data_IF_421547412538
#
_entry.id   IF_421547412538
#
_cell.length_a   1.000
_cell.length_b   1.000
_cell.length_c   1.000
_cell.angle_alpha   90.00
_cell.angle_beta   90.00
_cell.angle_gamma   90.00
#
_symmetry.space_group_name_H-M   'P 1'
#
loop_
_entity.id
_entity.type
_entity.pdbx_description
1 polymer ?
#
# COMPACT_ATOMS: atom_id res chain seq x y z
N UNK A 1 -3.79 -7.40 -5.45
CA UNK A 1 -3.87 -5.85 -5.41
C UNK A 1 -5.22 -6.17 -4.48
N UNK A 2 -5.21 -5.30 -3.64
CA UNK A 2 -6.45 -5.38 -2.58
C UNK A 2 -6.94 -3.18 -2.28
N UNK A 3 -7.93 -3.36 -1.91
CA UNK A 3 -8.72 -2.06 -1.61
C UNK A 3 -10.58 -2.33 -2.22
N UNK A 4 -10.99 -1.10 -1.79
CA UNK A 4 -11.97 -1.15 -2.39
C UNK A 4 -12.75 -0.41 -2.96
N UNK A 5 -12.40 -0.39 -4.53
CA UNK A 5 -12.75 0.30 -5.36
C UNK A 5 -13.81 0.31 -6.04
N UNK A 6 -14.43 2.00 -6.34
CA UNK A 6 -16.03 2.15 -6.60
C UNK A 6 -15.88 1.78 -8.22
N UNK A 7 -15.23 2.02 -8.83
CA UNK A 7 -15.15 1.29 -10.22
C UNK A 7 -13.87 0.57 -10.66
N UNK A 8 -13.88 -0.32 -11.34
CA UNK A 8 -13.08 -1.32 -12.25
C UNK A 8 -13.35 -1.50 -13.37
N UNK A 9 -12.76 -1.38 -14.06
CA UNK A 9 -12.38 -1.68 -15.61
C UNK A 9 -11.72 -2.13 -15.89
N UNK A 10 -11.80 -3.51 -16.72
CA UNK A 10 -10.52 -4.20 -17.53
C UNK A 10 -10.14 -3.34 -18.55
N UNK A 11 -8.67 -3.40 -19.21
CA UNK A 11 -7.92 -2.78 -20.16
C UNK A 11 -7.86 -3.89 -20.96
N UNK A 12 -7.15 -3.59 -22.25
CA UNK A 12 -6.79 -4.51 -23.26
C UNK A 12 -5.01 -4.98 -22.97
N UNK A 13 -5.10 -6.06 -23.13
CA UNK A 13 -3.30 -6.81 -22.79
C UNK A 13 -3.29 -6.54 -21.18
N UNK A 14 -4.35 -7.70 -20.51
CA UNK A 14 -4.23 -8.14 -19.03
C UNK A 14 -4.04 -6.64 -18.15
N UNK A 15 -4.55 -5.32 -18.50
CA UNK A 15 -4.67 -4.69 -17.32
C UNK A 15 -5.84 -4.05 -16.99
N UNK A 16 -6.06 -3.85 -15.89
CA UNK A 16 -7.50 -3.07 -15.21
C UNK A 16 -7.05 -1.87 -14.75
N UNK A 17 -7.94 -1.03 -15.00
CA UNK A 17 -8.40 0.33 -13.98
C UNK A 17 -8.80 0.48 -12.85
N UNK A 18 -8.29 0.55 -11.33
CA UNK A 18 -9.33 0.70 -10.78
C UNK A 18 -9.26 2.21 -10.27
N UNK A 19 -10.46 2.76 -9.65
CA UNK A 19 -10.49 4.01 -9.04
C UNK A 19 -11.23 3.70 -7.65
N UNK A 20 -11.02 5.13 -6.68
CA UNK A 20 -10.96 4.64 -5.12
C UNK A 20 -11.03 6.05 -4.98
N UNK A 21 -12.15 5.96 -3.80
CA UNK A 21 -12.40 7.16 -3.07
C UNK A 21 -11.48 7.93 -2.22
N UNK A 22 -11.22 9.21 -2.09
CA UNK A 22 -10.31 9.35 -1.41
C UNK A 22 -10.29 9.24 -0.01
N UNK A 23 -9.09 8.86 1.06
CA UNK A 23 -8.92 8.15 2.38
C UNK A 23 -8.78 6.73 1.95
N UNK A 24 -9.33 6.23 0.96
CA UNK A 24 -8.96 4.75 0.82
C UNK A 24 -7.64 4.13 1.07
N UNK A 25 -7.65 3.07 1.50
CA UNK A 25 -6.55 2.45 1.19
C UNK A 25 -6.21 1.49 0.59
N UNK A 26 -5.46 1.19 0.02
CA UNK A 26 -5.50 0.04 -1.09
C UNK A 26 -4.00 -0.02 -1.38
N UNK A 27 -3.72 -1.74 -1.89
CA UNK A 27 -2.05 -1.76 -2.19
C UNK A 27 -1.98 -3.10 -3.58
N UNK A 28 -0.84 -3.04 -3.86
CA UNK A 28 -0.68 -3.57 -5.16
C UNK A 28 0.49 -4.18 -5.04
N UNK A 29 0.96 -5.62 -5.75
CA UNK A 29 1.87 -6.44 -6.17
C UNK A 29 2.20 -5.93 -7.67
N UNK A 30 4.06 -5.98 -7.56
CA UNK A 30 4.03 -5.75 -9.43
C UNK A 30 5.72 -6.93 -9.15
N UNK A 31 5.04 -7.80 -10.25
CA UNK A 31 6.52 -8.68 -10.49
C UNK A 31 6.79 -7.84 -12.04
N UNK A 32 7.74 -7.63 -12.17
CA UNK A 32 8.64 -8.16 -13.77
C UNK A 32 9.80 -8.71 -13.69
N UNK A 33 9.82 -9.59 -14.61
CA UNK A 33 11.13 -10.21 -15.12
C UNK A 33 11.48 -9.74 -15.87
N UNK A 34 12.63 -8.78 -16.01
CA UNK A 34 13.76 -8.58 -17.42
C UNK A 34 13.83 -9.60 -18.09
N UNK A 35 14.08 -9.81 -19.02
CA UNK A 35 15.11 -10.67 -20.12
C UNK A 35 16.21 -10.79 -19.69
N UNK A 36 16.89 -10.52 -18.59
CA UNK A 36 18.51 -10.29 -18.38
C UNK A 36 18.28 -10.93 -17.24
N UNK A 37 16.82 -11.83 -16.41
CA UNK A 37 17.25 -12.29 -14.79
C UNK A 37 16.87 -11.52 -14.11
N UNK A 38 16.55 -10.16 -14.08
CA UNK A 38 16.48 -9.34 -12.76
C UNK A 38 15.17 -9.17 -12.38
N UNK A 39 14.75 -10.08 -11.02
CA UNK A 39 13.65 -10.20 -11.12
C UNK A 39 12.83 -9.05 -9.87
N UNK A 40 12.16 -7.94 -10.47
CA UNK A 40 12.09 -6.96 -10.13
C UNK A 40 10.43 -7.45 -8.90
N UNK A 41 10.78 -7.61 -7.97
CA UNK A 41 9.89 -7.63 -6.83
C UNK A 41 9.59 -6.41 -6.42
N UNK A 42 8.26 -5.57 -5.84
CA UNK A 42 7.51 -4.48 -5.77
C UNK A 42 6.54 -4.82 -5.01
N UNK A 43 6.22 -4.49 -3.98
CA UNK A 43 4.78 -4.20 -3.31
C UNK A 43 4.60 -2.24 -2.68
N UNK A 44 3.38 -1.86 -2.56
CA UNK A 44 2.97 -0.67 -2.54
C UNK A 44 1.96 -0.78 -1.69
N UNK A 45 1.49 0.28 -0.86
CA UNK A 45 0.46 0.26 0.26
C UNK A 45 0.73 1.42 0.02
N UNK A 46 -1.00 2.38 -0.22
CA UNK A 46 -0.92 3.89 -0.37
C UNK A 46 -2.44 4.00 -0.06
N UNK A 47 -2.60 5.26 0.21
CA UNK A 47 -3.80 6.10 0.71
C UNK A 47 -4.53 6.97 -0.78
N UNK A 48 -5.39 6.70 -1.50
CA UNK A 48 -5.80 7.74 -2.12
C UNK A 48 -5.66 9.30 -1.67
N UNK A 49 -5.62 9.99 -2.58
CA UNK A 49 -5.26 11.65 -1.81
C UNK A 49 -6.30 12.09 -2.47
N UNK A 50 -6.93 12.86 -2.53
CA UNK A 50 -7.46 14.60 -2.95
C UNK A 50 -6.20 14.93 -4.40
N UNK A 51 -7.18 15.51 -5.60
CA UNK A 51 -5.82 16.41 -6.67
C UNK A 51 -5.62 17.29 -6.04
N UNK A 52 -5.39 17.99 -4.98
CA UNK A 52 -5.09 19.26 -4.52
C UNK A 52 -3.85 19.00 -3.18
N UNK A 53 -3.80 17.44 -2.75
CA UNK A 53 -2.93 16.91 -1.58
C UNK A 53 -1.74 16.94 -2.30
N UNK A 54 -0.78 16.77 -1.58
CA UNK A 54 0.71 16.55 -1.95
C UNK A 54 1.31 15.34 -2.06
N UNK A 55 0.43 14.88 -3.32
CA UNK A 55 0.48 13.32 -3.81
C UNK A 55 1.84 12.48 -4.33
N UNK A 56 2.64 11.63 -3.81
CA UNK A 56 3.65 11.03 -4.18
C UNK A 56 3.26 10.20 -5.79
N UNK A 57 4.42 10.41 -6.61
CA UNK A 57 3.66 10.08 -8.19
C UNK A 57 4.90 8.57 -7.73
N UNK A 58 3.37 7.12 -8.20
CA UNK A 58 4.18 5.83 -7.96
C UNK A 58 3.20 5.46 -9.61
N UNK A 59 4.51 4.58 -10.41
CA UNK A 59 4.36 4.46 -11.50
C UNK A 59 2.50 3.23 -11.79
N UNK A 60 2.40 3.67 -12.12
CA UNK A 60 0.11 3.04 -12.57
C UNK A 60 -0.50 3.65 -11.54
N UNK A 61 -0.13 4.72 -10.71
CA UNK A 61 -1.00 5.62 -9.87
C UNK A 61 -1.12 6.66 -10.87
N UNK A 62 -2.61 7.16 -11.11
CA UNK A 62 -2.51 8.70 -11.23
C UNK A 62 -4.26 9.09 -10.43
N UNK A 63 -3.73 10.87 -9.99
CA UNK A 63 -2.94 11.61 -10.42
C UNK A 63 -1.61 11.26 -9.77
N UNK A 64 -1.89 10.35 -8.65
CA UNK A 64 -0.31 9.97 -7.76
C UNK A 64 -1.32 9.21 -6.40
N UNK A 65 -0.69 9.02 -4.80
CA UNK A 65 -1.17 8.49 -4.03
C UNK A 65 -0.42 9.15 -2.65
N UNK A 66 -0.84 9.44 -1.61
CA UNK A 66 -0.07 8.74 -0.09
C UNK A 66 0.59 7.54 0.09
N UNK A 67 1.87 7.91 -0.20
CA UNK A 67 2.62 6.48 -0.02
C UNK A 67 2.42 6.12 1.61
N UNK A 68 2.33 4.97 1.85
CA UNK A 68 2.41 4.25 2.97
C UNK A 68 3.85 3.41 3.44
N UNK A 69 3.70 2.43 2.45
CA UNK A 69 4.40 1.26 2.26
C UNK A 69 5.33 0.84 0.86
N UNK A 70 6.19 1.31 0.90
CA UNK A 70 7.21 0.54 -0.85
C UNK A 70 8.01 -0.35 -0.33
N UNK A 71 7.62 -1.92 -0.49
CA UNK A 71 8.97 -2.70 -0.39
C UNK A 71 9.59 -2.80 -1.77
N UNK A 72 10.92 -2.97 -2.11
CA UNK A 72 11.47 -3.42 -3.22
C UNK A 72 12.54 -4.09 -3.04
N UNK A 73 12.51 -5.27 -4.02
CA UNK A 73 13.31 -6.59 -3.89
C UNK A 73 12.61 -7.70 -3.08
N UNK A 74 13.16 -8.57 -3.42
CA UNK A 74 12.43 -10.16 -3.30
C UNK A 74 12.65 -10.16 -1.36
N UNK A 75 13.36 -9.74 -0.35
CA UNK A 75 13.35 -9.83 0.49
C UNK A 75 12.66 -9.06 1.49
N UNK A 76 12.64 -7.91 1.11
CA UNK A 76 11.54 -6.66 1.58
C UNK A 76 9.80 -7.04 1.44
N UNK A 77 9.81 -7.41 -0.45
CA UNK A 77 8.59 -7.83 -0.79
C UNK A 77 7.92 -8.49 0.01
N UNK A 78 8.75 -9.75 0.18
CA UNK A 78 8.27 -10.96 1.36
C UNK A 78 7.55 -10.68 2.45
N UNK A 79 8.64 -9.76 3.06
CA UNK A 79 8.00 -9.42 4.07
C UNK A 79 6.80 -8.20 4.56
N UNK A 80 6.53 -7.60 3.39
CA UNK A 80 5.72 -6.74 3.24
C UNK A 80 4.11 -7.63 2.73
N UNK A 81 4.25 -8.90 2.13
CA UNK A 81 3.21 -9.65 1.90
C UNK A 81 3.02 -10.56 3.32
N UNK A 82 3.59 -11.01 4.04
CA UNK A 82 3.29 -11.61 5.32
C UNK A 82 2.74 -10.04 6.22
N UNK A 83 2.85 -8.77 6.42
CA UNK A 83 2.42 -8.52 7.04
C UNK A 83 0.87 -8.03 6.28
N UNK A 84 0.78 -8.06 4.81
CA UNK A 84 -0.47 -8.18 4.15
C UNK A 84 -1.71 -9.24 4.25
N UNK A 85 -0.58 -10.76 4.41
CA UNK A 85 -1.24 -11.92 4.71
C UNK A 85 -2.12 -12.03 6.01
N UNK A 86 -1.30 -11.39 7.07
CA UNK A 86 -2.21 -11.39 8.44
C UNK A 86 -3.72 -10.57 8.46
N UNK A 87 -4.11 -9.72 7.39
CA UNK A 87 -5.28 -9.46 7.30
C UNK A 87 -5.91 -9.46 5.78
N UNK A 88 -5.52 -10.21 5.26
CA UNK A 88 -6.00 -10.93 3.78
C UNK A 88 -7.16 -11.83 3.70
N UNK A 89 -7.28 -12.48 4.73
CA UNK A 89 -7.97 -13.63 5.15
C UNK A 89 -9.53 -12.91 5.72
N UNK A 90 -9.16 -11.91 6.55
CA UNK A 90 -10.45 -11.11 7.12
C UNK A 90 -11.15 -10.02 5.88
N UNK A 91 -10.40 -9.94 4.97
CA UNK A 91 -11.07 -9.27 3.95
C UNK A 91 -11.42 -7.68 4.48
N UNK A 92 -10.29 -6.99 5.84
CA UNK A 92 -10.04 -6.04 6.50
C UNK A 92 -8.89 -4.84 5.87
N UNK A 93 -7.99 -5.40 5.54
CA UNK A 93 -7.15 -4.34 4.05
C UNK A 93 -7.45 -3.24 4.43
N UNK A 94 -8.18 -2.78 4.01
CA UNK A 94 -8.85 -1.39 3.43
C UNK A 94 -8.93 -0.27 4.35
N UNK A 95 -10.14 -1.14 5.69
CA UNK A 95 -10.07 -0.67 7.08
C UNK A 95 -8.79 -0.19 7.62
N UNK A 96 -7.88 -1.16 7.79
CA UNK A 96 -6.48 -0.71 8.35
C UNK A 96 -5.83 0.78 8.17
N UNK A 97 -6.02 1.10 9.28
CA UNK A 97 -5.29 2.89 9.28
C UNK A 97 -3.94 3.11 8.78
N UNK A 98 -3.83 4.17 8.14
CA UNK A 98 -2.85 4.53 7.23
C UNK A 98 -1.41 4.82 7.98
N UNK A 99 -1.85 4.85 9.42
CA UNK A 99 -0.19 4.78 10.40
C UNK A 99 0.63 4.02 10.83
N UNK A 100 -0.94 2.50 10.68
CA UNK A 100 -0.23 1.27 10.58
C UNK A 100 0.77 0.86 9.10
N UNK A 101 0.51 0.95 8.64
CA UNK A 101 1.43 0.62 7.36
C UNK A 101 2.72 1.58 7.01
N UNK A 102 2.78 2.80 7.49
CA UNK A 102 3.58 3.82 7.67
C UNK A 102 4.60 3.45 8.73
N UNK A 103 3.91 2.76 9.81
CA UNK A 103 4.70 2.00 10.91
C UNK A 103 5.63 0.62 10.27
N UNK A 104 4.96 -0.22 9.76
CA UNK A 104 5.33 -1.31 9.33
C UNK A 104 6.29 -0.98 8.19
N UNK A 105 6.24 -0.19 7.56
CA UNK A 105 7.43 0.39 7.04
C UNK A 105 8.68 0.82 7.46
N UNK A 106 8.78 1.91 8.12
CA UNK A 106 9.46 2.44 9.12
C UNK A 106 10.36 1.02 9.68
N UNK A 107 9.71 -0.03 10.65
CA UNK A 107 9.98 -1.09 10.87
C UNK A 107 11.08 -1.88 9.91
N UNK A 108 10.60 -1.84 8.68
CA UNK A 108 11.13 -2.69 7.45
C UNK A 108 12.21 -2.05 7.22
N UNK A 109 12.10 -1.08 7.38
CA UNK A 109 13.25 0.04 6.62
C UNK A 109 15.02 0.20 7.91
N UNK A 110 14.34 -0.09 9.36
CA UNK A 110 15.22 -0.69 9.85
C UNK A 110 15.71 -2.15 10.53
N UNK A 111 15.09 -2.62 9.84
CA UNK A 111 15.04 -3.61 9.77
C UNK A 111 14.44 -4.59 11.44
N UNK A 112 13.66 -3.90 11.67
CA UNK A 112 13.20 -4.44 12.97
C UNK A 112 11.61 -5.41 12.68
N UNK A 113 11.33 -6.18 13.57
CA UNK A 113 10.33 -7.31 13.37
C UNK A 113 8.90 -6.14 13.35
N UNK A 114 8.15 -6.32 12.66
CA UNK A 114 6.79 -6.10 12.58
C UNK A 114 5.85 -6.28 13.47
N UNK A 115 5.49 -4.98 14.49
CA UNK A 115 4.27 -5.36 15.62
C UNK A 115 3.22 -5.45 15.01
N UNK A 116 2.62 -5.62 15.82
CA UNK A 116 0.64 -6.43 15.70
C UNK A 116 -0.06 -4.90 15.60
N UNK A 117 -0.95 -5.02 14.18
CA UNK A 117 -2.20 -3.76 14.19
C UNK A 117 -2.84 -3.96 15.96
N UNK A 118 -2.38 -3.18 16.55
CA UNK A 118 -3.21 -2.12 17.26
C UNK A 118 -4.56 -0.88 17.00
N UNK A 119 -5.77 -1.09 16.83
CA UNK A 119 -6.75 -0.45 16.46
C UNK A 119 -7.01 1.18 16.94
N UNK A 120 -6.64 0.89 18.19
CA UNK A 120 -6.29 2.72 19.61
C UNK A 120 -5.54 3.00 18.75
N UNK A 121 -4.33 2.40 18.74
CA UNK A 121 -2.82 3.19 18.65
C UNK A 121 -3.19 3.46 17.60
N UNK A 122 -3.63 3.12 16.51
CA UNK A 122 -3.10 3.62 15.14
C UNK A 122 -4.42 4.57 14.49
N UNK A 123 -5.13 4.67 15.53
CA UNK A 123 -6.46 5.73 14.82
C UNK A 123 -5.83 6.85 15.59
N UNK A 124 -5.48 6.78 16.75
CA UNK A 124 -5.06 7.51 17.80
C UNK A 124 -3.58 8.35 16.90
N UNK A 125 -2.76 7.91 16.21
CA UNK A 125 -1.50 7.95 15.26
C UNK A 125 -1.73 8.50 14.12
N UNK A 126 -2.89 8.39 13.63
CA UNK A 126 -3.62 9.12 12.69
C UNK A 126 -4.11 10.47 12.53
N UNK A 127 -5.47 10.39 13.96
CA UNK A 127 -5.40 11.72 13.92
C UNK A 127 -4.06 12.88 14.28
N UNK A 128 -3.38 12.65 15.33
CA UNK A 128 -2.50 13.51 15.80
C UNK A 128 -1.58 13.87 14.20
N UNK A 129 -1.65 12.83 13.30
CA UNK A 129 -0.90 13.60 12.13
C UNK A 129 -1.81 14.42 11.12
N UNK A 130 -3.33 14.10 11.13
CA UNK A 130 -4.31 15.23 10.59
C UNK A 130 -4.60 16.99 11.10
N UNK A 131 -3.82 16.53 12.35
CA UNK A 131 -3.66 17.88 12.85
C UNK A 131 -2.15 18.52 12.46
N UNK A 132 -1.40 18.04 12.11
CA UNK A 132 0.35 19.10 11.86
C UNK A 132 0.16 19.18 10.37
#
# INVERSE_FOLDING_TARGET
MFGRAFHSRGLPYRGAMHLFEPGQVFGFVRWRGDGFGTQTWRVVVAEAGQPREKLTRIPGIKPGAHLLLHAFGKTRAKRALRAIDVFSDAHVLHEIHPAYWRHVHAQMASNLPIDAYDPDVFASLDLARSLS
#
